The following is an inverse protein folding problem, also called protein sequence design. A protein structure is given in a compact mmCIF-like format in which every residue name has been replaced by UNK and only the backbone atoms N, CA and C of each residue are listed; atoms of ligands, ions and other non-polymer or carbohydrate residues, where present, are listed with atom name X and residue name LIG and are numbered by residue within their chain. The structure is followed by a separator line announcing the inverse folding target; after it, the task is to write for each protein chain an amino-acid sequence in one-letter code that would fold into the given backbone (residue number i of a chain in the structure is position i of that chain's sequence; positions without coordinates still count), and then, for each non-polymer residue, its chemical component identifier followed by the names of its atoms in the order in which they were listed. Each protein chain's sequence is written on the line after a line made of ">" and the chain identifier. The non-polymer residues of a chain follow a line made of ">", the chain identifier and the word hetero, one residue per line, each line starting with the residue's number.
data_IF_341917582254
#
_entry.id   IF_341917582254
#
_cell.length_a   1.000
_cell.length_b   1.000
_cell.length_c   1.000
_cell.angle_alpha   90.00
_cell.angle_beta   90.00
_cell.angle_gamma   90.00
#
_symmetry.space_group_name_H-M   'P 1'
#
loop_
_entity.id
_entity.type
_entity.pdbx_description
1 polymer ?
#
# COMPACT_ATOMS: atom_id res chain seq x y z
N UNK A 1 17.73 -14.48 -13.78
CA UNK A 1 16.63 -13.53 -13.58
C UNK A 1 15.22 -14.41 -13.24
N UNK A 2 14.82 -13.97 -12.17
CA UNK A 2 13.56 -14.64 -11.62
C UNK A 2 12.45 -14.17 -12.52
N UNK A 3 11.65 -15.09 -12.72
CA UNK A 3 10.12 -15.30 -14.04
C UNK A 3 9.13 -14.11 -12.96
N UNK A 4 8.51 -13.74 -14.22
CA UNK A 4 6.73 -12.83 -13.78
C UNK A 4 6.18 -13.00 -12.68
N UNK A 5 5.57 -14.48 -12.89
CA UNK A 5 4.97 -15.39 -12.44
C UNK A 5 5.32 -15.79 -10.41
N UNK A 6 6.75 -16.46 -11.00
CA UNK A 6 6.86 -16.19 -9.64
C UNK A 6 7.31 -15.02 -8.73
N UNK A 7 7.55 -13.95 -9.70
CA UNK A 7 7.63 -12.68 -8.58
C UNK A 7 6.65 -12.25 -7.93
N UNK A 8 5.14 -12.46 -8.55
CA UNK A 8 4.14 -12.42 -8.51
C UNK A 8 3.82 -12.41 -7.12
N UNK A 9 3.66 -13.93 -6.93
CA UNK A 9 3.68 -15.09 -6.07
C UNK A 9 4.43 -14.46 -5.03
N UNK A 10 5.68 -13.66 -5.08
CA UNK A 10 6.67 -13.22 -3.79
C UNK A 10 5.59 -11.84 -3.29
N UNK A 11 5.15 -11.24 -4.23
CA UNK A 11 4.88 -9.68 -3.31
C UNK A 11 3.77 -10.04 -2.96
N UNK A 12 2.85 -11.09 -3.35
CA UNK A 12 1.44 -11.37 -2.47
C UNK A 12 2.00 -12.30 -1.51
N UNK A 13 3.07 -13.32 -1.18
CA UNK A 13 3.18 -13.88 -0.03
C UNK A 13 4.45 -13.08 0.72
N UNK A 14 4.87 -12.18 0.37
CA UNK A 14 5.64 -12.12 1.34
C UNK A 14 5.22 -10.88 2.36
N UNK A 15 5.69 -11.14 4.04
CA UNK A 15 4.56 -10.10 4.86
C UNK A 15 5.60 -8.42 5.08
N UNK A 16 3.89 -8.04 4.96
CA UNK A 16 4.43 -6.33 4.97
C UNK A 16 5.21 -6.09 6.77
N UNK A 17 6.47 -5.49 6.66
CA UNK A 17 6.71 -5.22 8.25
C UNK A 17 7.35 -3.64 8.21
N UNK A 18 6.56 -3.10 9.18
CA UNK A 18 6.62 -2.15 9.70
C UNK A 18 8.30 -0.92 10.02
N UNK A 19 8.85 -0.83 9.39
CA UNK A 19 10.30 -0.11 8.75
C UNK A 19 10.57 1.01 9.89
N UNK A 20 9.98 1.89 10.35
CA UNK A 20 9.78 2.62 11.50
C UNK A 20 8.60 3.11 12.23
N UNK A 21 9.28 3.16 13.50
CA UNK A 21 8.63 3.21 15.11
C UNK A 21 7.44 4.61 14.93
N UNK A 22 7.86 5.65 14.25
CA UNK A 22 6.83 6.87 14.21
C UNK A 22 6.10 6.99 13.11
N UNK A 23 6.52 6.51 11.66
CA UNK A 23 5.68 6.81 10.51
C UNK A 23 4.99 5.22 10.13
N UNK A 24 3.73 5.71 9.88
CA UNK A 24 2.59 4.81 8.70
C UNK A 24 3.63 4.33 7.84
N UNK A 25 4.43 3.16 7.44
CA UNK A 25 5.17 3.47 6.70
C UNK A 25 5.59 1.73 6.59
N UNK A 26 5.00 1.03 5.66
CA UNK A 26 5.33 -0.48 5.54
C UNK A 26 5.98 -0.91 4.20
N UNK A 27 6.60 -2.06 4.48
CA UNK A 27 7.56 -2.34 3.52
C UNK A 27 7.83 -3.78 3.60
N UNK A 28 7.83 -4.09 2.09
CA UNK A 28 8.32 -6.09 2.15
C UNK A 28 8.83 -6.04 1.77
N UNK A 29 10.44 -6.67 1.60
CA UNK A 29 11.93 -6.57 0.73
C UNK A 29 11.86 -8.08 0.67
N UNK A 30 12.29 -7.72 -0.78
CA UNK A 30 12.09 -9.31 -1.59
C UNK A 30 13.48 -9.36 -2.42
N UNK A 31 14.08 -10.47 -2.21
CA UNK A 31 15.47 -10.56 -2.14
C UNK A 31 15.70 -11.62 -3.66
N UNK A 32 16.43 -10.64 -4.82
CA UNK A 32 16.73 -11.41 -6.03
C UNK A 32 18.29 -10.94 -6.42
N UNK A 33 18.76 -12.11 -5.68
CA UNK A 33 20.42 -12.38 -5.60
C UNK A 33 20.88 -11.13 -5.27
N UNK A 34 21.74 -9.66 -6.11
CA UNK A 34 22.60 -8.18 -6.10
C UNK A 34 21.32 -7.74 -6.20
N UNK A 35 20.05 -7.68 -6.16
CA UNK A 35 18.71 -6.92 -6.38
C UNK A 35 17.86 -7.14 -5.05
N UNK A 36 16.88 -5.83 -4.56
CA UNK A 36 15.96 -6.41 -3.95
C UNK A 36 14.85 -5.38 -4.48
N UNK A 37 13.56 -5.85 -4.18
CA UNK A 37 12.45 -5.16 -4.43
C UNK A 37 11.81 -4.78 -2.99
N UNK A 38 11.75 -3.46 -3.13
CA UNK A 38 10.74 -3.21 -1.85
C UNK A 38 9.32 -2.68 -2.48
N UNK A 39 8.37 -3.12 -1.90
CA UNK A 39 7.09 -2.70 -1.91
C UNK A 39 6.78 -2.04 -0.58
N UNK A 40 5.94 -1.12 -0.33
CA UNK A 40 5.37 -0.60 0.30
C UNK A 40 4.51 0.25 0.02
N UNK A 41 3.92 0.88 1.27
CA UNK A 41 2.87 1.88 1.60
C UNK A 41 3.46 2.95 2.82
N UNK A 42 2.76 4.22 1.98
CA UNK A 42 2.97 5.26 2.82
C UNK A 42 1.89 5.91 3.37
N UNK A 43 1.52 6.72 4.45
CA UNK A 43 0.49 7.08 4.71
C UNK A 43 0.50 8.54 4.41
N UNK A 44 -0.25 9.42 3.45
CA UNK A 44 0.08 11.10 3.49
C UNK A 44 -1.01 11.76 4.19
N UNK A 45 -2.45 11.34 4.14
CA UNK A 45 -3.08 12.56 4.10
C UNK A 45 -4.36 12.23 5.23
N UNK A 46 -4.29 12.55 6.38
CA UNK A 46 -5.40 12.40 7.35
C UNK A 46 -6.58 13.44 6.83
N UNK A 47 -7.78 13.52 7.20
CA UNK A 47 -8.63 14.38 6.88
C UNK A 47 -9.05 14.38 7.97
N UNK A 48 -9.11 14.91 8.89
CA UNK A 48 -9.43 15.26 10.18
C UNK A 48 -10.45 16.56 9.95
N UNK A 49 -11.95 16.07 10.42
CA UNK A 49 -13.35 17.06 10.81
C UNK A 49 -13.31 16.72 12.14
N UNK A 50 -12.20 17.72 13.25
CA UNK A 50 -12.22 17.41 14.63
C UNK A 50 -13.89 17.62 15.37
N UNK A 51 -14.77 17.01 15.17
CA UNK A 51 -16.02 16.07 15.45
C UNK A 51 -15.90 14.88 16.70
N UNK A 52 -16.73 15.01 17.56
CA UNK A 52 -16.68 13.58 18.10
C UNK A 52 -17.93 13.00 17.80
N UNK A 53 -17.13 11.81 17.11
CA UNK A 53 -18.64 10.81 16.43
C UNK A 53 -18.40 10.69 14.77
N UNK A 54 -17.15 10.97 14.43
CA UNK A 54 -16.86 11.94 12.67
C UNK A 54 -15.51 10.53 12.81
N UNK A 55 -15.75 9.68 11.14
CA UNK A 55 -14.77 8.95 10.55
C UNK A 55 -13.50 9.33 10.32
N UNK A 56 -12.78 8.98 10.66
CA UNK A 56 -11.34 8.76 10.66
C UNK A 56 -11.06 8.39 9.13
N UNK A 57 -10.71 9.20 7.85
CA UNK A 57 -9.89 8.19 7.05
C UNK A 57 -8.61 8.36 6.71
N UNK A 58 -7.79 7.69 6.41
CA UNK A 58 -6.60 7.42 5.95
C UNK A 58 -6.40 7.31 4.29
N UNK A 59 -5.62 7.98 3.34
CA UNK A 59 -5.34 7.26 2.50
C UNK A 59 -3.70 6.83 2.17
N UNK A 60 -3.68 5.71 1.82
CA UNK A 60 -2.28 5.33 1.88
C UNK A 60 -1.65 5.07 0.00
N UNK A 61 -0.73 5.26 -0.30
CA UNK A 61 -0.14 5.15 -1.32
C UNK A 61 0.61 3.89 -1.63
N UNK A 62 0.52 3.27 -2.43
CA UNK A 62 1.84 2.12 -2.99
C UNK A 62 2.82 2.56 -3.78
N UNK A 63 3.96 2.15 -2.97
CA UNK A 63 5.18 2.62 -3.87
C UNK A 63 6.10 1.45 -4.23
N UNK A 64 6.79 1.33 -5.29
CA UNK A 64 7.79 -0.09 -5.15
C UNK A 64 8.99 0.40 -5.77
N UNK A 65 10.47 0.01 -5.39
CA UNK A 65 11.82 0.37 -5.88
C UNK A 65 12.60 -0.84 -5.76
N UNK A 66 13.33 -0.58 -7.01
CA UNK A 66 14.24 -1.53 -7.30
C UNK A 66 15.41 -1.41 -6.83
N UNK A 67 16.29 -1.49 -5.28
CA UNK A 67 17.84 -1.68 -5.36
C UNK A 67 18.90 -2.51 -5.22
N UNK A 68 20.20 -2.07 -5.50
CA UNK A 68 21.20 -2.92 -5.04
C UNK A 68 21.36 -3.15 -3.80
N UNK A 69 21.36 -5.00 -3.74
CA UNK A 69 21.39 -5.59 -2.34
C UNK A 69 22.60 -5.54 -1.65
N UNK A 70 23.58 -4.64 -2.05
CA UNK A 70 25.13 -4.33 -1.38
C UNK A 70 25.08 -3.49 -0.63
N UNK A 71 24.66 -1.89 -1.12
CA UNK A 71 24.76 -0.92 -1.11
C UNK A 71 23.81 -0.12 -0.96
N UNK A 72 22.31 -0.60 -1.03
CA UNK A 72 21.24 -0.02 -1.10
C UNK A 72 21.04 0.87 -1.69
N UNK A 73 21.13 1.64 -2.72
CA UNK A 73 21.60 2.54 -3.91
C UNK A 73 20.01 2.22 -4.89
N UNK A 74 19.64 3.11 -4.46
CA UNK A 74 17.85 3.09 -5.67
C UNK A 74 18.66 3.22 -7.31
N UNK A 75 18.37 2.08 -7.74
CA UNK A 75 18.50 1.79 -9.26
C UNK A 75 17.10 2.52 -10.06
N UNK A 76 15.69 1.95 -9.63
CA UNK A 76 14.42 2.31 -9.84
C UNK A 76 13.85 2.59 -8.83
N UNK A 77 13.05 3.61 -9.10
CA UNK A 77 11.86 3.71 -8.32
C UNK A 77 10.19 4.09 -9.02
N UNK A 78 9.20 3.87 -8.51
CA UNK A 78 7.63 4.27 -8.37
C UNK A 78 7.05 4.59 -7.50
N UNK A 79 7.35 6.16 -7.46
CA UNK A 79 6.16 6.96 -6.48
C UNK A 79 4.69 7.78 -6.75
N UNK A 80 4.36 6.97 -8.17
CA UNK A 80 3.66 7.85 -8.65
C UNK A 80 2.20 8.36 -8.12
N UNK A 81 1.55 7.54 -6.87
CA UNK A 81 0.79 7.19 -6.52
C UNK A 81 -0.58 6.85 -7.67
N UNK A 82 -0.32 5.83 -7.88
CA UNK A 82 -1.20 5.64 -9.58
C UNK A 82 -2.38 4.45 -8.40
N UNK A 83 -1.01 3.60 -7.47
CA UNK A 83 -2.38 2.97 -6.64
C UNK A 83 -2.57 3.07 -5.29
N UNK A 84 -3.34 3.25 -4.93
CA UNK A 84 -4.13 3.49 -3.32
C UNK A 84 -5.21 2.54 -2.46
N UNK A 85 -5.14 2.90 -1.44
CA UNK A 85 -6.49 2.46 -0.81
C UNK A 85 -6.37 3.20 0.66
N UNK A 86 -7.71 3.11 1.21
CA UNK A 86 -8.26 3.81 2.24
C UNK A 86 -8.58 2.67 3.51
N UNK A 87 -8.15 3.01 4.58
CA UNK A 87 -8.68 2.95 5.88
C UNK A 87 -9.66 3.70 6.59
N UNK A 88 -10.85 3.51 6.91
CA UNK A 88 -11.71 3.99 7.63
C UNK A 88 -11.76 3.83 8.85
N UNK A 89 -11.65 4.56 9.98
CA UNK A 89 -11.94 3.81 11.49
C UNK A 89 -13.52 4.78 11.91
N UNK A 90 -14.48 4.63 11.89
CA UNK A 90 -15.41 5.18 13.10
C UNK A 90 -14.70 5.39 14.77
N UNK A 91 -14.70 6.40 15.19
CA UNK A 91 -13.84 6.95 16.07
C UNK A 91 -14.85 6.44 17.43
N UNK A 92 -15.02 5.46 18.39
CA UNK A 92 -15.56 5.79 19.80
C UNK A 92 -17.09 5.13 19.58
N UNK A 93 -17.64 4.49 19.77
CA UNK A 93 -18.85 4.55 20.57
C UNK A 93 -18.57 3.33 21.04
N UNK A 94 -18.71 3.06 22.26
CA UNK A 94 -18.44 2.20 23.62
C UNK A 94 -19.88 1.34 23.00
N UNK A 95 -19.91 0.45 23.56
CA UNK A 95 -21.01 -0.84 23.93
C UNK A 95 -22.62 -0.01 24.01
N UNK A 96 -23.29 -0.64 23.20
CA UNK A 96 -24.71 -1.04 22.62
C UNK A 96 -25.30 -0.01 22.43
N UNK A 97 -25.77 -0.21 20.56
CA UNK A 97 -26.88 -0.31 20.48
C UNK A 97 -26.62 -0.27 18.91
N UNK A 98 -27.77 -1.43 18.56
CA UNK A 98 -28.47 -1.47 17.10
C UNK A 98 -27.80 -0.90 15.54
N UNK A 99 -26.97 -2.15 15.18
CA UNK A 99 -26.91 -2.33 13.56
C UNK A 99 -28.44 -2.34 13.37
N UNK A 100 -29.18 -1.28 12.50
CA UNK A 100 -30.42 -1.30 11.51
C UNK A 100 -30.63 0.15 12.18
N UNK A 101 -30.04 1.03 11.94
CA UNK A 101 -31.18 2.67 11.62
C UNK A 101 -30.40 3.83 10.99
N UNK A 102 -28.84 3.48 11.54
CA UNK A 102 -27.89 5.38 11.37
C UNK A 102 -27.81 5.26 9.94
N UNK A 103 -28.79 5.29 8.59
CA UNK A 103 -28.33 5.38 7.22
C UNK A 103 -29.43 7.28 7.41
N UNK A 104 -28.46 7.99 8.60
CA UNK A 104 -28.96 9.51 8.11
C UNK A 104 -27.64 10.70 8.36
N UNK A 105 -27.88 11.24 7.35
CA UNK A 105 -27.16 12.10 7.17
C UNK A 105 -25.22 11.69 7.01
N UNK A 106 -24.96 10.79 6.82
CA UNK A 106 -23.81 10.69 6.15
C UNK A 106 -23.51 11.15 4.51
N UNK A 107 -22.79 12.21 4.45
CA UNK A 107 -22.42 12.77 3.12
C UNK A 107 -21.91 11.33 2.86
N UNK A 108 -22.24 10.65 1.46
CA UNK A 108 -21.79 9.20 1.11
C UNK A 108 -20.21 10.02 0.26
N UNK A 109 -19.53 10.87 0.04
CA UNK A 109 -19.11 11.41 -0.40
C UNK A 109 -17.54 11.76 0.24
N UNK A 110 -17.54 11.02 1.43
CA UNK A 110 -16.21 10.89 2.19
C UNK A 110 -16.47 9.27 2.74
N UNK A 111 -17.38 8.55 2.74
CA UNK A 111 -16.96 6.79 3.29
C UNK A 111 -15.61 6.21 1.81
N UNK A 112 -14.51 5.32 2.40
CA UNK A 112 -14.23 4.47 1.66
C UNK A 112 -14.82 3.57 0.70
N UNK A 113 -14.86 3.87 -0.63
CA UNK A 113 -15.73 2.97 -1.33
C UNK A 113 -15.09 2.20 -1.84
N UNK A 114 -15.45 0.67 -1.47
CA UNK A 114 -15.07 -0.35 -1.61
C UNK A 114 -14.40 -0.79 -3.47
N UNK A 115 -14.43 0.06 -4.58
CA UNK A 115 -13.94 0.23 -5.79
C UNK A 115 -12.89 1.09 -5.98
N UNK A 116 -12.51 1.51 -4.46
CA UNK A 116 -11.00 2.49 -4.96
C UNK A 116 -10.13 2.03 -3.99
N UNK A 117 -9.98 0.38 -3.82
CA UNK A 117 -9.12 -0.48 -2.75
C UNK A 117 -7.74 -0.82 -3.76
N UNK A 118 -6.93 -0.42 -4.19
CA UNK A 118 -5.88 -1.18 -4.91
C UNK A 118 -5.35 -2.38 -4.12
N UNK A 119 -6.22 -3.52 -4.19
CA UNK A 119 -4.83 -4.44 -3.03
C UNK A 119 -3.53 -4.84 -3.36
N UNK A 120 -2.92 -5.36 -2.14
CA UNK A 120 -1.31 -6.03 -3.40
C UNK A 120 -1.97 -6.99 -4.23
N UNK A 121 -2.46 -7.57 -4.03
CA UNK A 121 -3.38 -8.85 -5.12
C UNK A 121 -3.93 -8.49 -6.53
N UNK A 122 -3.99 -7.47 -6.34
CA UNK A 122 -4.43 -6.63 -7.62
C UNK A 122 -3.91 -5.69 -8.25
N UNK A 123 -2.60 -4.96 -7.63
CA UNK A 123 -1.34 -4.67 -8.67
C UNK A 123 0.39 -5.37 -8.12
N UNK A 124 -0.06 -6.60 -7.85
CA UNK A 124 1.09 -7.43 -7.88
C UNK A 124 1.71 -7.90 -9.34
N UNK A 125 0.53 -8.32 -10.41
CA UNK A 125 0.79 -8.08 -11.42
C UNK A 125 1.92 -7.08 -12.46
N UNK A 126 1.40 -5.93 -12.09
CA UNK A 126 2.32 -4.62 -12.64
C UNK A 126 2.96 -4.38 -12.21
N UNK A 127 3.11 -4.63 -10.70
CA UNK A 127 4.65 -4.32 -9.76
C UNK A 127 5.41 -5.52 -10.33
N UNK A 128 5.41 -6.51 -10.88
CA UNK A 128 6.39 -7.64 -11.24
C UNK A 128 6.35 -7.19 -12.86
N UNK A 129 5.40 -6.83 -13.68
CA UNK A 129 5.64 -6.52 -15.10
C UNK A 129 7.21 -5.27 -15.15
N UNK A 130 6.83 -4.41 -14.41
CA UNK A 130 7.34 -3.39 -14.07
C UNK A 130 9.13 -3.91 -13.71
N UNK A 131 8.94 -4.71 -12.80
CA UNK A 131 10.25 -4.92 -12.05
C UNK A 131 10.89 -5.80 -13.22
N UNK A 132 10.74 -6.83 -13.91
CA UNK A 132 11.63 -7.38 -14.65
C UNK A 132 11.79 -6.85 -15.91
N UNK A 133 11.03 -5.65 -16.34
CA UNK A 133 11.34 -4.66 -17.20
C UNK A 133 12.64 -3.66 -17.03
N UNK A 134 12.72 -3.46 -15.54
CA UNK A 134 14.18 -2.34 -15.13
C UNK A 134 15.13 -3.53 -15.07
N UNK A 135 14.85 -4.85 -14.68
CA UNK A 135 15.72 -5.70 -14.37
C UNK A 135 16.42 -6.72 -15.51
N UNK A 136 15.79 -6.30 -16.67
CA UNK A 136 16.05 -6.69 -18.29
C UNK A 136 16.74 -5.23 -18.80
N UNK A 137 16.51 -3.69 -18.24
CA UNK A 137 17.44 -2.89 -18.66
C UNK A 137 18.88 -2.43 -18.27
N UNK A 138 19.01 -3.18 -17.12
CA UNK A 138 20.07 -3.01 -16.35
C UNK A 138 21.22 -4.56 -16.81
N UNK A 139 20.85 -5.25 -17.53
CA UNK A 139 21.51 -6.42 -18.57
C UNK A 139 21.74 -6.01 -19.80
N UNK A 140 21.80 -4.93 -20.27
CA UNK A 140 22.14 -4.08 -21.46
C UNK A 140 23.49 -3.61 -21.10
#
# INVERSE_FOLDING_TARGET
>A
MIGKEKLVERIEETELEKTHAGNDLWEKHIYMRDKVLIVGYEKEETYNKPNPGEEIIKNYYWYWELRDSTNWNVLFDNHDKEFSFCESNVGGYTDQDRVEDLVGDIEEEDVCTWSEQDWIEDISEDIAEETIDWLKSLEK
#
